data_IF_998750146303
#
_entry.id   IF_998750146303
#
_cell.length_a   1.000
_cell.length_b   1.000
_cell.length_c   1.000
_cell.angle_alpha   90.00
_cell.angle_beta   90.00
_cell.angle_gamma   90.00
#
_symmetry.space_group_name_H-M   'P 1'
#
loop_
_entity.id
_entity.type
_entity.pdbx_description
1 polymer ?
#
# COMPACT_ATOMS: atom_id res chain seq x y z
N UNK A 1 -0.10 16.41 23.31
CA UNK A 1 1.13 16.18 23.26
C UNK A 1 2.56 17.36 23.69
N UNK A 2 2.75 16.68 25.21
CA UNK A 2 3.35 17.30 25.50
C UNK A 2 5.10 17.40 25.14
N UNK A 3 5.42 16.59 24.16
CA UNK A 3 6.63 16.10 23.48
C UNK A 3 6.60 16.31 22.50
N UNK A 4 5.62 16.62 21.37
CA UNK A 4 5.78 16.90 20.54
C UNK A 4 6.04 15.84 19.74
N UNK A 5 5.56 14.79 20.09
CA UNK A 5 5.87 13.48 19.34
C UNK A 5 4.69 12.96 17.98
N UNK A 6 5.34 12.66 17.14
CA UNK A 6 4.06 12.64 15.85
C UNK A 6 4.13 11.15 16.09
N UNK A 7 2.67 10.57 16.19
CA UNK A 7 2.68 9.19 15.47
C UNK A 7 1.38 9.11 14.04
N UNK A 8 2.12 8.43 13.07
CA UNK A 8 1.01 7.99 11.68
C UNK A 8 1.42 6.36 11.69
N UNK A 9 0.66 5.86 10.50
CA UNK A 9 0.55 4.83 10.44
C UNK A 9 0.36 4.90 8.64
N UNK A 10 1.57 3.89 7.93
CA UNK A 10 1.16 4.15 6.72
C UNK A 10 0.53 2.86 6.00
N UNK A 11 -0.34 2.78 5.47
CA UNK A 11 -1.21 1.14 5.35
C UNK A 11 -1.08 1.16 3.59
N UNK A 12 -0.93 -0.61 3.39
CA UNK A 12 -1.11 -0.71 2.21
C UNK A 12 -1.49 -1.95 1.89
N UNK A 13 -2.03 -2.49 0.48
CA UNK A 13 -2.90 -3.67 0.42
C UNK A 13 -1.94 -4.28 -0.24
N UNK A 14 -1.55 -3.89 -1.65
CA UNK A 14 -0.76 -4.78 -2.32
C UNK A 14 0.31 -4.51 -2.75
N UNK A 15 1.54 -5.28 -2.57
CA UNK A 15 3.22 -4.47 -2.70
C UNK A 15 3.75 -6.00 -3.34
N UNK A 16 4.25 -6.07 -4.47
CA UNK A 16 5.03 -7.17 -4.73
C UNK A 16 6.64 -7.30 -3.89
N UNK A 17 6.65 -8.05 -3.13
CA UNK A 17 8.12 -8.47 -2.23
C UNK A 17 8.34 -9.64 -2.41
N UNK A 18 9.43 -10.35 -2.06
CA UNK A 18 10.05 -11.84 -2.19
C UNK A 18 8.72 -12.58 -1.12
N UNK A 19 8.25 -12.10 -0.19
CA UNK A 19 7.38 -12.75 0.61
C UNK A 19 6.00 -13.29 -0.08
N UNK A 20 5.54 -11.87 -1.40
CA UNK A 20 4.43 -11.91 -1.64
C UNK A 20 4.66 -12.93 -2.75
N UNK A 21 5.59 -12.74 -3.92
CA UNK A 21 5.79 -13.77 -4.81
C UNK A 21 5.61 -15.49 -4.33
N UNK A 22 6.68 -15.65 -3.02
CA UNK A 22 6.23 -16.81 -2.51
C UNK A 22 5.13 -17.14 -2.20
N UNK A 23 4.35 -16.82 -2.17
CA UNK A 23 2.97 -16.91 -1.30
C UNK A 23 1.78 -17.16 -3.02
N UNK A 24 2.36 -15.89 -3.94
CA UNK A 24 1.23 -16.20 -5.28
C UNK A 24 1.91 -17.50 -5.68
N UNK A 25 3.50 -17.70 -5.84
CA UNK A 25 3.77 -18.85 -6.68
C UNK A 25 3.22 -20.41 -5.84
N UNK A 26 2.22 -20.41 -4.94
CA UNK A 26 1.80 -21.68 -4.42
C UNK A 26 0.22 -21.66 -4.80
N UNK A 27 -0.05 -21.13 -5.48
CA UNK A 27 -1.62 -21.00 -6.42
C UNK A 27 -0.95 -21.54 -7.63
N UNK A 28 -1.96 -22.41 -8.68
CA UNK A 28 -2.00 -23.72 -9.18
C UNK A 28 -1.69 -22.67 -10.46
N UNK A 29 -1.79 -21.58 -10.84
CA UNK A 29 -1.83 -20.07 -12.20
C UNK A 29 -1.38 -19.25 -11.37
N UNK A 30 0.15 -19.65 -10.64
CA UNK A 30 0.46 -17.86 -10.37
C UNK A 30 0.43 -16.61 -11.44
N UNK A 31 0.67 -16.80 -12.35
CA UNK A 31 0.14 -15.69 -13.56
C UNK A 31 -1.28 -15.25 -13.75
N UNK A 32 -1.94 -15.94 -13.64
CA UNK A 32 -3.72 -15.66 -13.75
C UNK A 32 -3.90 -15.21 -12.33
N UNK A 33 -2.92 -15.82 -11.25
CA UNK A 33 -3.64 -14.83 -9.93
C UNK A 33 -3.49 -14.05 -9.95
N UNK A 34 -1.91 -13.51 -10.17
CA UNK A 34 -1.47 -11.97 -10.36
C UNK A 34 -2.26 -11.34 -10.80
N UNK A 35 -2.54 -11.43 -12.26
CA UNK A 35 -3.20 -10.18 -13.24
C UNK A 35 -4.67 -10.03 -12.94
N UNK A 36 -5.10 -11.23 -12.05
CA UNK A 36 -6.89 -10.94 -11.47
C UNK A 36 -6.75 -10.17 -10.16
N UNK A 37 -5.79 -9.79 -9.68
CA UNK A 37 -5.26 -9.27 -8.05
C UNK A 37 -5.04 -7.86 -8.84
N UNK A 38 -4.12 -7.45 -9.68
CA UNK A 38 -3.11 -6.12 -9.74
C UNK A 38 -5.12 -5.56 -11.19
N UNK A 39 -5.59 -6.68 -11.92
CA UNK A 39 -6.35 -6.05 -12.52
C UNK A 39 -7.81 -5.19 -11.50
N UNK A 40 -7.78 -5.49 -10.42
CA UNK A 40 -8.63 -4.97 -9.27
C UNK A 40 -8.06 -3.86 -8.41
N UNK A 41 -6.96 -3.05 -8.72
CA UNK A 41 -6.39 -1.87 -8.15
C UNK A 41 -7.07 -0.92 -9.17
N UNK A 42 -7.24 0.01 -8.74
CA UNK A 42 -7.51 1.19 -9.41
C UNK A 42 -6.67 1.72 -10.48
N UNK A 43 -5.84 2.61 -9.68
CA UNK A 43 -4.68 3.13 -9.84
C UNK A 43 -3.60 2.48 -10.96
N UNK A 44 -3.81 2.42 -12.13
CA UNK A 44 -2.92 1.86 -13.32
C UNK A 44 -2.88 0.20 -13.20
N UNK A 45 -3.76 -0.12 -12.67
CA UNK A 45 -3.92 -1.80 -12.62
C UNK A 45 -2.27 -2.34 -12.16
N UNK A 46 -2.36 -2.16 -11.31
CA UNK A 46 -0.15 -2.09 -10.90
C UNK A 46 -0.63 -2.06 -9.32
N UNK A 47 0.54 -3.29 -8.65
CA UNK A 47 0.71 -3.10 -7.33
C UNK A 47 1.46 -1.48 -7.23
N UNK A 48 1.26 -1.57 -5.65
CA UNK A 48 2.21 -0.51 -4.77
C UNK A 48 3.89 -0.80 -4.89
N UNK A 49 4.30 0.22 -5.55
CA UNK A 49 6.27 -0.07 -5.35
C UNK A 49 6.72 0.00 -4.15
N UNK A 50 7.67 -1.21 -3.42
CA UNK A 50 8.30 -0.43 -2.45
C UNK A 50 8.69 0.61 -2.08
N UNK A 51 9.10 1.56 -2.55
CA UNK A 51 10.13 2.31 -3.33
C UNK A 51 8.92 3.60 -3.27
N UNK A 52 7.61 3.47 -3.58
CA UNK A 52 6.19 4.14 -3.16
C UNK A 52 6.25 4.31 -2.05
N UNK A 53 6.23 3.09 -1.26
CA UNK A 53 5.64 2.85 -0.04
C UNK A 53 6.96 4.06 0.74
N UNK A 54 8.06 3.77 0.42
CA UNK A 54 9.15 4.27 1.45
C UNK A 54 9.06 5.86 0.94
N UNK A 55 8.73 6.28 -0.06
CA UNK A 55 8.55 7.70 -0.19
C UNK A 55 7.87 8.25 0.87
N UNK A 56 7.21 8.06 0.82
CA UNK A 56 5.61 8.11 2.15
C UNK A 56 6.47 8.27 3.51
N UNK A 57 6.86 7.35 3.73
CA UNK A 57 7.43 7.42 5.33
C UNK A 57 8.49 8.16 5.21
N UNK A 58 9.76 8.83 4.73
CA UNK A 58 10.19 9.53 4.48
C UNK A 58 9.78 10.84 4.69
N UNK A 59 8.51 11.13 3.70
CA UNK A 59 7.89 11.95 3.97
C UNK A 59 7.48 12.44 5.56
N UNK A 60 6.77 11.48 6.44
CA UNK A 60 6.12 11.67 7.26
C UNK A 60 6.98 11.56 8.48
N UNK A 61 8.58 10.93 8.43
CA UNK A 61 9.46 11.38 9.20
C UNK A 61 10.14 12.92 9.31
N UNK A 62 9.56 13.15 8.06
CA UNK A 62 10.42 14.46 7.68
C UNK A 62 9.75 15.86 8.11
N UNK A 63 10.31 16.80 8.46
CA UNK A 63 10.33 17.87 8.98
C UNK A 63 8.86 18.60 7.74
N UNK A 64 8.75 18.05 7.08
CA UNK A 64 7.26 18.45 5.75
C UNK A 64 6.54 17.84 6.21
N UNK A 65 6.19 16.99 7.31
CA UNK A 65 5.13 16.80 7.73
C UNK A 65 4.97 17.30 9.40
N UNK A 66 5.79 18.35 9.71
CA UNK A 66 5.96 18.98 10.91
C UNK A 66 4.29 18.89 11.67
N UNK A 67 3.16 19.07 10.92
CA UNK A 67 1.94 18.76 11.42
C UNK A 67 0.92 18.03 11.33
N UNK A 68 1.38 16.84 10.91
CA UNK A 68 0.28 15.58 10.68
C UNK A 68 0.59 14.90 11.74
N UNK A 69 -0.54 14.37 12.43
CA UNK A 69 -0.15 13.14 13.59
C UNK A 69 -1.48 12.99 13.66
N UNK A 70 -1.36 11.52 14.25
CA UNK A 70 -2.67 10.78 13.56
C UNK A 70 -3.46 10.00 13.01
N UNK A 71 -2.74 10.13 11.95
CA UNK A 71 -2.99 9.74 10.68
C UNK A 71 -2.92 8.61 9.89
N UNK A 72 -3.82 7.79 9.05
CA UNK A 72 -3.80 6.88 8.33
C UNK A 72 -3.23 7.32 7.19
N UNK A 73 -2.68 6.51 6.90
CA UNK A 73 -2.13 7.40 5.00
C UNK A 73 -2.22 6.35 4.22
N UNK A 74 -2.97 6.09 3.45
CA UNK A 74 -3.09 5.06 2.71
C UNK A 74 -2.44 4.94 0.98
N UNK A 75 -1.53 4.39 0.94
CA UNK A 75 -0.55 3.74 -0.05
C UNK A 75 -0.99 2.75 -0.82
N UNK A 76 -1.55 2.47 -1.88
CA UNK A 76 -2.89 1.40 -2.30
C UNK A 76 -3.40 1.19 -3.93
N UNK A 77 -2.87 2.43 -4.37
CA UNK A 77 -3.60 2.61 -5.26
C UNK A 77 -4.74 2.83 -5.39
N UNK A 78 -5.81 2.88 -4.61
CA UNK A 78 -7.23 3.18 -4.38
C UNK A 78 -8.22 1.69 -3.72
N UNK A 79 -7.33 0.93 -3.63
CA UNK A 79 -8.13 -0.43 -3.73
C UNK A 79 -8.78 -0.46 -2.35
N UNK A 80 -8.24 0.41 -1.55
CA UNK A 80 -9.32 0.75 0.35
C UNK A 80 -10.68 1.38 -0.44
N UNK A 81 -10.91 1.61 -1.51
CA UNK A 81 -12.15 2.32 -2.10
C UNK A 81 -12.73 1.29 -2.52
N UNK A 82 -12.19 0.04 -3.09
CA UNK A 82 -13.36 -0.76 -4.12
C UNK A 82 -14.50 -1.26 -2.93
N UNK A 83 -15.45 -1.46 -4.01
CA UNK A 83 -16.81 -1.83 -3.37
C UNK A 83 -16.36 -3.38 -3.87
N UNK A 84 -16.48 -4.19 -3.09
CA UNK A 84 -16.35 -5.41 -2.82
C UNK A 84 -17.46 -6.41 -3.67
N UNK A 85 -18.91 -5.75 -3.47
CA UNK A 85 -20.18 -6.35 -4.13
C UNK A 85 -20.07 -6.48 -5.59
N UNK A 86 -19.48 -5.55 -6.19
CA UNK A 86 -19.10 -5.22 -7.85
C UNK A 86 -18.05 -5.31 -8.16
N UNK A 87 -16.94 -6.24 -7.49
CA UNK A 87 -15.49 -6.48 -8.23
C UNK A 87 -15.63 -7.63 -7.93
#
# INVERSE_FOLDING_TARGET
LPYSIRVNAVIVAESFTPLYKRWIDTFPNPEEKFKSIVNKIPLEKRMTTPEEIANTVTFLLSEKSSHTTGQLIYVDGGYTHLDRSIT
#
